data_IF_066250517397
#
_entry.id   IF_066250517397
#
_cell.length_a   1.000
_cell.length_b   1.000
_cell.length_c   1.000
_cell.angle_alpha   90.00
_cell.angle_beta   90.00
_cell.angle_gamma   90.00
#
_symmetry.space_group_name_H-M   'P 1'
#
loop_
_entity.id
_entity.type
_entity.pdbx_description
1 polymer ?
#
# COMPACT_ATOMS: atom_id res chain seq x y z
N UNK A 1 5.20 -1.54 -28.68
CA UNK A 1 3.68 -2.16 -27.59
C UNK A 1 4.44 -3.18 -26.24
N UNK A 2 4.57 -1.90 -24.95
CA UNK A 2 5.31 -2.57 -23.89
C UNK A 2 4.61 -2.01 -22.77
N UNK A 3 3.72 -1.43 -22.86
CA UNK A 3 2.65 -0.27 -21.28
C UNK A 3 1.51 -1.16 -20.58
N UNK A 4 1.10 -2.11 -21.39
CA UNK A 4 -0.28 -2.91 -20.48
C UNK A 4 0.20 -3.73 -19.54
N UNK A 5 1.87 -4.15 -19.20
CA UNK A 5 1.97 -5.23 -18.26
C UNK A 5 2.50 -4.35 -16.76
N UNK A 6 2.79 -2.92 -17.18
CA UNK A 6 3.28 -1.98 -16.44
C UNK A 6 1.84 -1.40 -15.17
N UNK A 7 0.60 -1.04 -15.93
CA UNK A 7 -0.14 -0.86 -15.11
C UNK A 7 -0.76 -1.81 -14.60
N UNK A 8 -0.90 -3.36 -14.22
CA UNK A 8 -1.71 -4.39 -13.71
C UNK A 8 -1.62 -4.29 -11.86
N UNK A 9 -2.52 -3.62 -11.68
CA UNK A 9 -2.61 -3.26 -9.77
C UNK A 9 -3.06 -4.93 -9.61
N UNK A 10 -1.63 -5.55 -8.75
CA UNK A 10 -1.98 -6.58 -7.91
C UNK A 10 -2.56 -6.19 -6.85
N UNK A 11 -3.45 -7.24 -6.32
CA UNK A 11 -4.12 -7.17 -4.67
C UNK A 11 -3.21 -7.12 -3.99
N UNK A 12 -3.34 -6.77 -2.66
CA UNK A 12 -2.26 -7.37 -1.67
C UNK A 12 -2.89 -7.19 -0.51
N UNK A 13 -2.83 -8.75 0.89
CA UNK A 13 -3.33 -8.34 1.93
C UNK A 13 -2.09 -8.60 2.88
N UNK A 14 -2.74 -7.45 4.00
CA UNK A 14 -1.43 -7.62 5.02
C UNK A 14 -2.72 -7.76 6.36
N UNK A 15 -2.35 -8.06 7.40
CA UNK A 15 -2.68 -8.29 8.52
C UNK A 15 -2.03 -7.55 9.84
N UNK A 16 -2.64 -6.95 10.29
CA UNK A 16 -2.09 -5.96 11.24
C UNK A 16 -3.02 -5.53 12.34
N UNK A 17 -2.62 -6.39 13.89
CA UNK A 17 -3.35 -6.22 15.11
C UNK A 17 -4.74 -6.83 14.75
N UNK A 18 -4.80 -7.82 14.21
CA UNK A 18 -5.70 -9.07 13.99
C UNK A 18 -6.88 -8.66 12.45
N UNK A 19 -6.86 -7.59 12.07
CA UNK A 19 -7.46 -6.72 11.49
C UNK A 19 -6.97 -7.35 9.89
N UNK A 20 -7.62 -7.75 9.25
CA UNK A 20 -7.58 -8.09 7.85
C UNK A 20 -7.36 -6.55 6.71
N UNK A 21 -6.36 -6.23 6.23
CA UNK A 21 -6.74 -5.13 5.44
C UNK A 21 -5.89 -5.26 3.95
N UNK A 22 -7.27 -5.17 2.58
CA UNK A 22 -6.78 -5.43 1.69
C UNK A 22 -6.70 -4.23 1.07
N UNK A 23 -5.37 -4.18 -0.27
CA UNK A 23 -5.27 -3.42 -0.96
C UNK A 23 -4.66 -3.54 -2.25
N UNK A 24 -4.20 -2.94 -3.10
CA UNK A 24 -3.74 -2.81 -4.15
C UNK A 24 -2.69 -2.58 -4.41
N UNK A 25 -1.41 -2.85 -5.31
CA UNK A 25 -0.27 -1.70 -5.73
C UNK A 25 0.36 -1.76 -7.29
N UNK A 26 0.83 -1.10 -7.44
CA UNK A 26 1.34 -1.35 -8.81
C UNK A 26 2.98 -1.07 -9.08
N UNK A 27 3.97 -1.87 -9.99
CA UNK A 27 4.90 -1.34 -10.08
C UNK A 27 5.01 -0.01 -11.49
N UNK A 28 5.81 0.47 -10.83
CA UNK A 28 6.36 1.53 -11.96
C UNK A 28 7.83 1.83 -11.84
N UNK A 29 8.47 2.00 -13.23
CA UNK A 29 9.90 2.17 -12.99
C UNK A 29 10.82 1.88 -11.59
N UNK A 30 10.76 0.60 -11.43
CA UNK A 30 11.41 0.43 -9.93
C UNK A 30 10.50 0.91 -8.60
N UNK A 31 9.43 1.10 -8.95
CA UNK A 31 8.76 1.99 -7.37
C UNK A 31 7.11 1.11 -7.58
N UNK A 32 7.44 1.46 -5.63
CA UNK A 32 5.79 0.02 -5.97
C UNK A 32 4.85 1.32 -5.46
N UNK A 33 3.78 1.32 -6.06
CA UNK A 33 2.12 2.38 -5.52
C UNK A 33 1.71 1.27 -5.22
N UNK A 34 1.54 1.73 -3.93
CA UNK A 34 0.09 1.07 -2.73
C UNK A 34 -1.06 1.89 -3.11
N UNK A 35 -2.46 1.04 -2.77
CA UNK A 35 -3.51 1.97 -2.79
C UNK A 35 -4.53 1.42 -1.86
N UNK A 36 -4.69 2.08 -0.83
CA UNK A 36 -5.42 1.70 0.52
C UNK A 36 -6.31 3.02 1.09
N UNK A 37 -7.95 2.76 0.99
CA UNK A 37 -8.45 3.43 1.50
C UNK A 37 -8.44 5.22 0.97
N UNK A 38 -8.46 4.92 -0.01
CA UNK A 38 -8.19 6.24 -0.57
C UNK A 38 -6.96 6.91 -0.52
N UNK A 39 -5.81 6.46 0.10
CA UNK A 39 -4.70 7.07 0.08
C UNK A 39 -3.76 6.01 -1.13
N UNK A 40 -2.92 6.97 -1.48
CA UNK A 40 -1.86 6.30 -2.50
C UNK A 40 -0.31 7.12 -1.77
N UNK A 41 0.46 5.70 -2.11
CA UNK A 41 1.72 5.82 -1.75
C UNK A 41 2.91 4.97 -2.53
N UNK A 42 3.53 5.32 -2.62
CA UNK A 42 5.03 5.26 -3.21
C UNK A 42 5.88 5.12 -2.82
N UNK A 43 7.42 3.66 -2.83
CA UNK A 43 8.36 3.82 -2.36
C UNK A 43 9.33 3.11 -3.77
N UNK A 44 10.48 3.43 -3.59
CA UNK A 44 11.66 2.89 -4.63
C UNK A 44 11.68 1.07 -3.90
N UNK A 45 11.40 0.01 -4.74
CA UNK A 45 11.98 -1.39 -4.52
C UNK A 45 13.03 -1.90 -4.93
N UNK A 46 13.91 -0.74 -5.21
CA UNK A 46 15.31 -1.38 -5.21
C UNK A 46 16.14 -2.55 -5.07
N UNK A 47 16.04 -3.30 -3.59
CA UNK A 47 16.49 -4.51 -3.81
C UNK A 47 15.34 -5.65 -3.32
N UNK A 48 14.55 -4.84 -2.77
CA UNK A 48 13.42 -5.61 -2.10
C UNK A 48 12.94 -5.92 -2.86
N UNK A 49 11.55 -7.25 -2.62
CA UNK A 49 10.42 -7.82 -3.38
C UNK A 49 9.66 -7.00 -3.52
N UNK A 50 8.76 -6.46 -4.70
CA UNK A 50 7.86 -5.46 -4.77
C UNK A 50 6.47 -5.42 -4.41
N UNK A 51 6.37 -6.99 -3.49
CA UNK A 51 5.21 -7.11 -2.56
C UNK A 51 5.77 -7.34 -1.06
N UNK A 52 6.75 -7.24 -0.82
CA UNK A 52 7.34 -6.57 0.63
C UNK A 52 7.29 -5.15 0.59
N UNK A 53 7.39 -4.17 -0.08
CA UNK A 53 7.46 -3.13 0.02
C UNK A 53 5.78 -2.87 -0.47
N UNK A 54 4.71 -3.02 -1.02
CA UNK A 54 3.56 -2.83 -0.62
C UNK A 54 2.51 -3.26 0.65
N UNK A 55 3.05 -4.36 1.07
CA UNK A 55 2.77 -4.75 2.19
C UNK A 55 3.32 -3.49 3.16
N UNK A 56 4.60 -3.20 3.20
CA UNK A 56 5.11 -2.50 4.36
C UNK A 56 4.66 -0.87 4.18
N UNK A 57 4.04 -0.58 2.62
CA UNK A 57 3.04 0.67 2.52
C UNK A 57 2.06 0.26 2.99
N UNK A 58 1.11 -0.50 2.97
CA UNK A 58 -0.11 -0.47 3.47
C UNK A 58 -0.33 -0.35 4.66
N UNK A 59 0.70 -0.99 5.41
CA UNK A 59 1.24 -1.50 7.09
C UNK A 59 0.79 0.12 7.00
N UNK A 60 1.74 1.16 6.85
CA UNK A 60 2.35 2.40 7.16
C UNK A 60 0.81 3.32 6.85
N UNK A 61 -0.03 2.93 5.82
CA UNK A 61 -0.84 3.88 5.64
C UNK A 61 -2.08 3.19 6.62
N UNK A 62 -2.41 2.20 6.97
CA UNK A 62 -3.20 1.64 7.73
C UNK A 62 -3.22 2.20 9.20
N UNK A 63 -1.74 2.77 9.86
CA UNK A 63 -1.45 3.23 11.16
C UNK A 63 -1.77 4.39 10.90
N UNK A 64 -1.70 5.15 10.25
CA UNK A 64 -1.70 6.50 9.67
C UNK A 64 -3.52 6.47 9.61
N UNK A 65 -4.19 5.81 9.19
CA UNK A 65 -5.73 5.69 8.79
C UNK A 65 -6.28 5.92 10.42
N UNK A 66 -5.48 4.94 11.38
CA UNK A 66 -6.23 4.34 12.65
C UNK A 66 -5.42 5.89 13.47
N UNK A 67 -4.21 6.28 13.18
CA UNK A 67 -3.94 7.57 13.86
C UNK A 67 -5.07 8.63 13.51
N UNK A 68 -5.26 9.05 12.72
CA UNK A 68 -6.06 10.21 12.13
C UNK A 68 -7.64 9.58 12.70
N UNK A 69 -8.42 8.73 12.71
CA UNK A 69 -9.55 8.01 13.07
C UNK A 69 -9.62 8.19 14.92
N UNK A 70 -8.55 8.03 15.73
CA UNK A 70 -8.57 8.29 17.19
C UNK A 70 -8.21 9.85 17.13
N UNK A 71 -7.80 10.83 16.43
CA UNK A 71 -7.93 11.92 16.48
C UNK A 71 -9.12 12.26 16.44
N UNK A 72 -9.96 12.20 15.76
CA UNK A 72 -11.56 12.60 15.51
C UNK A 72 -12.69 12.15 16.38
N UNK A 73 -12.15 11.16 17.17
CA UNK A 73 -13.16 10.67 18.10
C UNK A 73 -12.62 11.66 19.79
N UNK A 74 -11.94 12.72 19.49
CA UNK A 74 -11.45 13.20 20.45
C UNK A 74 -12.23 15.08 20.64
N UNK A 75 -13.08 14.81 19.51
CA UNK A 75 -14.01 16.40 19.44
C UNK A 75 -15.09 16.25 19.69
#
# INVERSE_FOLDING_TARGET
MAIQEYEKRRPVEVEINGKKYVGSYRVMAGSVIAYFDGEIRSAPHDIQRPEVVARWLLSDSCKKVEAIKRNRSNR
#
